data_IF_713121316751
#
_entry.id   IF_713121316751
#
_cell.length_a   1.000
_cell.length_b   1.000
_cell.length_c   1.000
_cell.angle_alpha   90.00
_cell.angle_beta   90.00
_cell.angle_gamma   90.00
#
_symmetry.space_group_name_H-M   'P 1'
#
loop_
_entity.id
_entity.type
_entity.pdbx_description
1 polymer ?
#
# COMPACT_ATOMS: atom_id res chain seq x y z
N UNK A 1 -46.87 26.20 15.22
CA UNK A 1 -45.84 25.19 15.89
C UNK A 1 -44.82 24.74 15.21
N UNK A 2 -43.81 25.13 14.33
CA UNK A 2 -42.87 24.32 13.37
C UNK A 2 -41.97 24.07 14.63
N UNK A 3 -41.76 22.44 14.61
CA UNK A 3 -40.80 21.48 15.11
C UNK A 3 -39.22 21.85 13.97
N UNK A 4 -38.62 22.36 14.49
CA UNK A 4 -37.09 22.76 13.38
C UNK A 4 -36.27 21.41 14.57
N UNK A 5 -36.27 20.21 13.69
CA UNK A 5 -35.27 19.41 14.54
C UNK A 5 -34.16 19.90 13.34
N UNK A 6 -33.19 20.50 14.38
CA UNK A 6 -31.75 20.63 14.01
C UNK A 6 -31.19 19.49 14.12
N UNK A 7 -30.56 19.06 12.22
CA UNK A 7 -29.96 17.52 12.29
C UNK A 7 -28.54 18.37 12.86
N UNK A 8 -27.97 17.87 14.22
CA UNK A 8 -26.81 18.17 14.66
C UNK A 8 -26.02 16.88 14.01
N UNK A 9 -24.99 17.20 13.51
CA UNK A 9 -24.20 16.41 12.37
C UNK A 9 -23.05 16.03 13.88
N UNK A 10 -23.17 14.99 14.44
CA UNK A 10 -22.05 14.52 15.04
C UNK A 10 -21.04 14.60 14.21
N UNK A 11 -20.24 15.26 13.73
CA UNK A 11 -19.00 15.19 13.44
C UNK A 11 -18.36 14.71 14.47
N UNK A 12 -18.24 12.98 15.06
CA UNK A 12 -16.85 12.12 15.30
C UNK A 12 -15.99 13.14 14.82
N UNK A 13 -15.05 14.07 15.80
CA UNK A 13 -13.87 14.73 15.38
C UNK A 13 -13.15 12.93 15.90
N UNK A 14 -12.94 12.03 14.99
CA UNK A 14 -11.72 11.52 14.64
C UNK A 14 -10.62 12.61 14.39
N UNK A 15 -9.47 12.80 15.38
CA UNK A 15 -8.50 13.10 14.39
C UNK A 15 -8.00 11.95 13.75
N UNK A 16 -7.85 12.24 11.63
CA UNK A 16 -7.85 11.95 10.86
C UNK A 16 -6.53 11.18 11.10
N UNK A 17 -5.80 10.39 11.57
CA UNK A 17 -4.33 9.96 11.70
C UNK A 17 -3.77 10.07 10.46
N UNK A 18 -3.09 11.50 10.06
CA UNK A 18 -2.84 11.89 9.00
C UNK A 18 -1.46 10.63 8.62
N UNK A 19 -2.34 10.15 7.37
CA UNK A 19 -1.04 9.06 6.62
C UNK A 19 0.36 9.98 6.20
N UNK A 20 1.25 9.26 7.13
CA UNK A 20 2.59 10.35 6.80
C UNK A 20 2.75 10.14 5.33
N UNK A 21 4.16 11.36 4.39
CA UNK A 21 4.35 11.26 3.41
C UNK A 21 5.15 10.26 2.64
N UNK A 22 5.63 9.44 3.41
CA UNK A 22 6.77 8.55 3.47
C UNK A 22 6.59 7.36 3.87
N UNK A 23 6.85 6.51 3.61
CA UNK A 23 7.00 5.21 4.79
C UNK A 23 7.83 4.14 4.22
N UNK A 24 7.91 3.15 5.08
CA UNK A 24 8.98 1.65 4.65
C UNK A 24 8.87 0.38 4.32
N UNK A 25 8.57 -0.03 3.35
CA UNK A 25 8.07 -1.21 3.26
C UNK A 25 8.45 -2.46 3.37
N UNK A 26 7.71 -3.74 3.58
CA UNK A 26 8.35 -4.74 4.02
C UNK A 26 8.35 -5.98 3.68
N UNK A 27 7.81 -6.12 2.34
CA UNK A 27 7.32 -7.21 1.68
C UNK A 27 8.64 -8.48 1.83
N UNK A 28 8.34 -9.43 1.25
CA UNK A 28 9.39 -10.89 0.82
C UNK A 28 10.23 -11.19 2.04
N UNK A 29 9.64 -11.16 3.08
CA UNK A 29 10.04 -12.59 4.16
C UNK A 29 11.35 -12.44 4.64
N UNK A 30 11.87 -10.72 4.85
CA UNK A 30 13.00 -10.34 5.15
C UNK A 30 13.90 -10.86 6.35
N UNK A 31 15.28 -11.13 6.53
CA UNK A 31 15.85 -11.73 8.27
C UNK A 31 15.16 -10.87 9.37
N UNK A 32 15.00 -11.56 10.18
CA UNK A 32 14.34 -10.61 11.16
C UNK A 32 15.24 -9.18 11.67
N UNK A 33 16.65 -9.34 12.11
CA UNK A 33 17.35 -8.56 12.68
C UNK A 33 17.65 -7.21 11.80
N UNK A 34 17.60 -7.45 10.37
CA UNK A 34 17.78 -6.44 10.09
C UNK A 34 16.48 -6.17 9.08
N UNK A 35 15.10 -6.75 9.32
CA UNK A 35 14.02 -5.78 9.54
C UNK A 35 13.69 -5.04 10.50
N UNK A 36 14.48 -5.31 12.02
CA UNK A 36 14.27 -4.86 12.78
C UNK A 36 14.73 -3.65 13.03
N UNK A 37 16.36 -3.62 12.58
CA UNK A 37 17.05 -2.60 12.53
C UNK A 37 16.56 -1.61 11.40
N UNK A 38 16.11 -2.42 9.95
CA UNK A 38 15.56 -1.22 9.26
C UNK A 38 14.23 -0.30 9.79
N UNK A 39 13.71 -0.70 10.34
CA UNK A 39 12.47 -0.31 10.82
C UNK A 39 12.81 1.27 11.89
N UNK A 40 13.70 0.73 12.99
CA UNK A 40 14.68 1.59 14.07
C UNK A 40 15.27 2.71 13.49
N UNK A 41 16.25 2.56 12.09
CA UNK A 41 16.44 3.53 11.24
C UNK A 41 15.67 4.58 10.74
N UNK A 42 14.32 3.70 10.28
CA UNK A 42 13.61 4.66 9.66
C UNK A 42 12.45 5.80 10.81
N UNK A 43 12.44 5.43 11.54
CA UNK A 43 11.42 5.96 12.74
C UNK A 43 12.44 7.16 13.33
N UNK A 44 13.95 7.06 13.71
CA UNK A 44 14.96 7.65 14.26
C UNK A 44 15.20 8.73 13.00
N UNK A 45 15.03 8.47 11.86
CA UNK A 45 15.29 9.71 10.55
C UNK A 45 13.84 9.99 10.69
N UNK A 46 12.87 10.14 10.96
CA UNK A 46 11.57 10.68 10.82
C UNK A 46 10.37 10.22 9.80
N UNK A 47 10.81 8.55 9.49
CA UNK A 47 9.85 7.97 8.42
C UNK A 47 8.71 7.20 9.13
N UNK A 48 8.24 7.62 9.48
CA UNK A 48 6.88 7.38 10.20
C UNK A 48 5.51 6.35 10.06
N UNK A 49 5.57 5.71 8.69
CA UNK A 49 4.85 4.65 8.16
C UNK A 49 5.36 3.85 7.69
N UNK A 50 5.22 2.47 8.67
CA UNK A 50 5.56 0.99 8.49
C UNK A 50 4.88 0.48 7.30
N UNK A 51 4.48 0.24 6.65
CA UNK A 51 4.05 -1.50 5.69
C UNK A 51 4.37 -1.75 5.87
N UNK A 52 3.59 -3.19 6.04
CA UNK A 52 3.58 -5.00 5.90
C UNK A 52 2.36 -5.45 5.46
N UNK A 53 2.27 -6.71 5.54
CA UNK A 53 0.90 -7.62 5.35
C UNK A 53 1.20 -9.17 5.83
N UNK A 54 0.26 -9.50 6.31
CA UNK A 54 -0.03 -10.94 7.15
C UNK A 54 1.15 -11.88 6.68
N UNK A 55 0.66 -12.03 5.13
CA UNK A 55 1.58 -12.98 4.50
C UNK A 55 3.22 -12.51 4.01
N UNK A 56 4.02 -11.37 4.64
CA UNK A 56 5.23 -10.82 3.82
C UNK A 56 6.11 -11.72 5.34
N UNK A 57 5.49 -12.01 6.52
CA UNK A 57 6.94 -12.40 7.60
C UNK A 57 7.86 -11.84 7.81
N UNK A 58 6.94 -10.60 7.72
CA UNK A 58 8.07 -9.65 8.55
C UNK A 58 7.72 -8.80 9.92
N UNK A 59 6.16 -9.42 10.07
CA UNK A 59 5.20 -8.49 11.10
C UNK A 59 6.05 -8.70 12.92
N UNK A 60 6.51 -9.62 13.21
CA UNK A 60 7.24 -9.83 14.04
C UNK A 60 8.48 -9.09 14.78
N UNK A 61 9.03 -9.19 13.19
CA UNK A 61 10.57 -8.48 13.41
C UNK A 61 10.11 -6.86 13.35
N UNK A 62 8.87 -6.20 12.95
CA UNK A 62 8.46 -4.96 12.50
C UNK A 62 8.00 -4.30 14.00
N UNK A 63 7.03 -5.46 14.90
CA UNK A 63 7.21 -5.24 16.24
C UNK A 63 8.46 -4.85 17.14
N UNK A 64 9.28 -5.53 17.16
CA UNK A 64 10.72 -5.34 17.88
C UNK A 64 11.34 -4.41 17.18
N UNK A 65 11.01 -3.70 16.12
CA UNK A 65 11.91 -2.50 15.47
C UNK A 65 10.91 -1.62 16.28
N UNK A 66 9.84 -1.58 16.39
CA UNK A 66 9.10 -0.26 16.99
C UNK A 66 8.70 -0.34 18.35
N UNK A 67 8.82 -1.74 19.11
CA UNK A 67 9.16 -1.60 20.87
C UNK A 67 10.68 -0.82 20.86
N UNK A 68 11.89 -0.96 20.21
CA UNK A 68 12.91 -0.20 20.48
C UNK A 68 13.27 1.53 20.46
N UNK A 69 12.18 1.32 19.63
CA UNK A 69 12.13 3.19 19.41
C UNK A 69 11.55 3.53 20.01
N UNK A 70 10.14 2.71 20.73
CA UNK A 70 9.07 3.77 21.36
C UNK A 70 8.29 3.90 20.40
N UNK A 71 7.77 3.55 19.21
CA UNK A 71 7.09 4.00 18.18
C UNK A 71 5.29 4.02 18.48
N UNK A 72 5.26 5.16 19.50
CA UNK A 72 3.52 5.32 19.88
C UNK A 72 3.13 6.37 18.36
N UNK A 73 4.04 7.25 17.40
CA UNK A 73 3.37 8.11 16.75
C UNK A 73 3.91 7.46 15.09
N UNK A 74 4.24 5.81 14.97
CA UNK A 74 4.03 5.69 13.89
C UNK A 74 2.73 4.78 13.56
N UNK A 75 2.45 5.36 12.17
CA UNK A 75 1.57 4.71 11.67
C UNK A 75 1.77 2.96 11.15
N UNK A 76 1.24 1.93 11.20
CA UNK A 76 1.07 0.79 10.80
C UNK A 76 0.25 0.56 9.62
N UNK A 77 0.58 0.30 8.77
CA UNK A 77 -0.56 -0.11 7.71
C UNK A 77 0.16 -2.02 7.92
N UNK A 78 -1.26 -2.67 7.50
CA UNK A 78 -1.10 -3.63 7.42
C UNK A 78 -2.39 -4.20 6.42
N UNK A 79 -1.94 -5.50 5.60
CA UNK A 79 -2.53 -5.53 4.91
C UNK A 79 -3.49 -7.18 4.70
N UNK A 80 -4.55 -7.58 4.59
CA UNK A 80 -4.91 -9.15 4.87
C UNK A 80 -5.57 -9.08 3.02
N UNK A 81 -4.84 -10.97 2.66
CA UNK A 81 -5.78 -11.03 1.96
C UNK A 81 -7.47 -11.49 1.44
N UNK A 82 -7.67 -11.65 0.70
CA UNK A 82 -9.49 -11.63 0.58
C UNK A 82 -9.40 -13.31 -0.32
N UNK A 83 -8.26 -13.84 -1.17
CA UNK A 83 -8.10 -14.83 -1.70
C UNK A 83 -6.75 -15.58 -0.52
N UNK A 84 -7.57 -17.18 -0.59
CA UNK A 84 -7.26 -18.26 0.07
C UNK A 84 -7.78 -19.56 -0.65
N UNK A 85 -6.96 -20.77 -0.60
CA UNK A 85 -7.41 -21.76 -0.64
C UNK A 85 -8.20 -22.50 0.46
N UNK A 86 -7.92 -21.92 1.63
CA UNK A 86 -8.36 -22.00 2.89
C UNK A 86 -9.71 -22.59 2.63
N UNK A 87 -10.59 -24.10 3.16
CA UNK A 87 -11.64 -24.17 3.62
C UNK A 87 -12.60 -22.94 4.76
N UNK A 88 -11.81 -22.28 5.54
CA UNK A 88 -12.03 -21.59 7.09
C UNK A 88 -12.91 -20.84 5.65
N UNK A 89 -14.15 -19.95 6.81
CA UNK A 89 -14.90 -19.21 6.41
C UNK A 89 -13.94 -17.30 6.05
N UNK A 90 -13.89 -16.51 5.04
CA UNK A 90 -13.10 -15.62 4.72
C UNK A 90 -13.13 -14.43 5.63
N UNK A 91 -14.87 -14.28 6.61
CA UNK A 91 -14.41 -13.43 7.26
C UNK A 91 -13.44 -14.10 8.55
N UNK A 92 -14.21 -15.04 9.50
CA UNK A 92 -13.39 -15.90 10.44
C UNK A 92 -11.54 -15.66 9.91
N UNK A 93 -10.85 -15.86 9.07
CA UNK A 93 -9.70 -15.89 8.78
C UNK A 93 -9.04 -14.71 8.73
N UNK A 94 -9.87 -13.75 7.92
CA UNK A 94 -9.35 -12.26 7.67
C UNK A 94 -9.51 -11.64 9.57
N UNK A 95 -10.51 -12.12 10.36
CA UNK A 95 -10.13 -11.79 11.62
C UNK A 95 -9.18 -11.90 12.55
N UNK A 96 -8.69 -13.90 12.47
CA UNK A 96 -8.11 -14.28 12.96
C UNK A 96 -6.35 -13.43 12.35
N UNK A 97 -6.61 -13.15 11.39
CA UNK A 97 -5.13 -12.89 10.63
C UNK A 97 -5.13 -11.74 11.12
N UNK A 98 -6.11 -10.59 11.33
CA UNK A 98 -5.53 -9.50 11.78
C UNK A 98 -5.60 -9.19 13.34
N UNK A 99 -6.25 -9.90 14.25
CA UNK A 99 -5.80 -10.16 15.50
C UNK A 99 -4.36 -11.36 15.80
N UNK A 100 -3.68 -12.12 14.79
CA UNK A 100 -2.30 -11.71 14.48
C UNK A 100 -1.44 -11.31 14.89
N UNK A 101 -1.98 -10.17 13.55
CA UNK A 101 -1.18 -9.45 13.29
C UNK A 101 -0.59 -8.19 14.02
N UNK A 102 -1.99 -7.70 15.08
CA UNK A 102 -1.98 -7.06 15.95
C UNK A 102 -0.95 -7.40 17.49
N UNK A 103 -1.06 -8.45 17.15
CA UNK A 103 -0.59 -8.85 18.45
C UNK A 103 1.08 -8.83 17.98
N UNK A 104 1.38 -9.30 16.90
CA UNK A 104 3.13 -9.06 16.36
C UNK A 104 3.79 -7.99 16.39
N UNK A 105 2.51 -6.89 15.45
CA UNK A 105 2.95 -5.23 15.92
C UNK A 105 2.26 -4.50 16.99
N UNK A 106 2.17 -4.83 17.75
CA UNK A 106 1.61 -4.14 18.89
C UNK A 106 0.16 -3.21 18.52
N UNK A 107 -0.03 -2.84 17.63
CA UNK A 107 -0.74 -1.44 16.67
C UNK A 107 -1.39 -2.10 15.38
N UNK A 108 -1.95 -1.40 14.63
CA UNK A 108 -2.43 -1.27 13.64
C UNK A 108 -3.27 -0.25 13.34
N UNK A 109 -3.09 0.70 12.60
CA UNK A 109 -3.77 1.93 12.46
C UNK A 109 -4.29 1.62 11.39
N UNK A 110 -3.64 1.19 10.22
CA UNK A 110 -4.82 0.85 8.85
C UNK A 110 -4.71 -1.14 8.46
N UNK A 111 -6.12 -1.25 8.09
CA UNK A 111 -6.20 -2.30 7.53
C UNK A 111 -6.45 -2.05 6.14
N UNK A 112 -5.63 -2.58 4.99
CA UNK A 112 -6.06 -2.88 3.54
C UNK A 112 -6.21 -4.15 3.32
N UNK A 113 -7.46 -4.15 2.29
CA UNK A 113 -8.18 -5.40 1.54
C UNK A 113 -6.85 -5.74 0.16
N UNK A 114 -5.27 -6.76 0.80
CA UNK A 114 -4.59 -6.54 -0.22
C UNK A 114 -4.44 -6.68 -1.94
N UNK A 115 -5.90 -7.02 -2.48
CA UNK A 115 -6.15 -7.49 -3.67
C UNK A 115 -7.59 -7.81 -3.67
N UNK A 116 -8.46 -7.37 -5.05
CA UNK A 116 -9.94 -7.33 -4.93
C UNK A 116 -10.34 -8.76 -5.21
N UNK A 117 -9.22 -9.39 -5.53
CA UNK A 117 -9.18 -10.66 -6.50
C UNK A 117 -9.70 -11.95 -5.55
N UNK A 118 -10.38 -12.76 -5.62
CA UNK A 118 -10.63 -14.21 -5.25
C UNK A 118 -9.93 -15.30 -6.07
N UNK A 119 -9.36 -16.52 -5.00
CA UNK A 119 -8.59 -17.03 -5.39
C UNK A 119 -9.63 -18.59 -6.35
N UNK A 120 -10.76 -18.43 -5.89
CA UNK A 120 -12.09 -19.24 -6.28
C UNK A 120 -12.67 -18.38 -6.88
N UNK A 121 -12.94 -18.58 -8.45
CA UNK A 121 -13.72 -17.92 -9.62
C UNK A 121 -14.83 -17.38 -9.22
N UNK A 122 -15.71 -16.44 -8.65
CA UNK A 122 -16.54 -16.70 -8.21
C UNK A 122 -17.97 -16.84 -9.54
N UNK A 123 -18.28 -17.27 -9.24
CA UNK A 123 -19.75 -18.00 -10.30
C UNK A 123 -19.93 -16.73 -11.41
N UNK A 124 -19.88 -15.30 -10.53
CA UNK A 124 -20.74 -14.03 -11.44
C UNK A 124 -19.82 -12.88 -10.56
N UNK A 125 -19.66 -11.91 -11.32
CA UNK A 125 -19.24 -10.50 -11.07
C UNK A 125 -19.82 -10.34 -9.55
N UNK A 126 -21.47 -10.39 -9.52
CA UNK A 126 -21.89 -9.97 -8.43
C UNK A 126 -21.91 -11.28 -7.10
N UNK A 127 -21.45 -12.04 -7.34
CA UNK A 127 -20.66 -13.10 -6.15
C UNK A 127 -19.27 -12.70 -5.95
N UNK A 128 -18.52 -11.99 -6.49
CA UNK A 128 -17.35 -10.99 -6.40
C UNK A 128 -17.72 -10.03 -5.76
N UNK A 129 -18.96 -8.90 -5.88
CA UNK A 129 -18.82 -8.07 -5.51
C UNK A 129 -19.44 -8.17 -3.93
N UNK A 130 -20.27 -9.39 -3.50
CA UNK A 130 -20.73 -9.87 -2.30
C UNK A 130 -19.92 -10.11 -1.72
N UNK A 131 -18.86 -11.17 -1.88
CA UNK A 131 -17.74 -11.27 -1.37
C UNK A 131 -16.88 -10.51 -0.99
N UNK A 132 -16.25 -9.25 -1.59
CA UNK A 132 -16.17 -7.89 -1.42
C UNK A 132 -16.44 -6.86 -0.07
N UNK A 133 -18.08 -6.95 -0.25
CA UNK A 133 -18.98 -6.37 0.41
C UNK A 133 -18.88 -6.97 1.59
N UNK A 134 -19.22 -8.20 1.92
CA UNK A 134 -18.70 -9.04 3.11
C UNK A 134 -17.66 -9.22 4.25
N UNK A 135 -16.49 -9.07 3.23
CA UNK A 135 -15.00 -8.61 3.82
C UNK A 135 -14.91 -7.22 4.40
N UNK A 136 -15.28 -5.85 3.79
CA UNK A 136 -15.72 -4.99 3.76
C UNK A 136 -16.54 -4.71 5.54
N UNK A 137 -17.41 -5.45 5.41
CA UNK A 137 -18.15 -5.05 6.49
C UNK A 137 -17.42 -5.61 7.59
N UNK A 138 -17.02 -6.71 8.10
CA UNK A 138 -16.18 -7.41 8.90
C UNK A 138 -14.83 -6.54 9.09
N UNK A 139 -14.26 -5.83 8.08
CA UNK A 139 -13.29 -5.11 8.45
C UNK A 139 -13.76 -3.89 9.09
N UNK A 140 -15.26 -3.15 9.05
CA UNK A 140 -15.31 -2.10 9.31
C UNK A 140 -16.34 -2.90 11.07
N UNK A 141 -16.56 -3.65 11.11
CA UNK A 141 -16.44 -4.35 12.49
C UNK A 141 -15.43 -4.21 13.37
N UNK A 142 -14.05 -4.59 12.63
CA UNK A 142 -13.22 -4.32 13.94
C UNK A 142 -12.77 -3.34 14.23
N UNK A 143 -12.93 -2.39 12.92
CA UNK A 143 -13.01 -0.49 13.46
C UNK A 143 -13.86 -0.53 14.97
N UNK A 144 -15.22 -0.39 14.40
CA UNK A 144 -16.10 -0.48 15.60
C UNK A 144 -15.50 -1.13 16.62
N UNK A 145 -15.02 -2.01 17.34
CA UNK A 145 -14.46 -2.77 18.02
C UNK A 145 -13.02 -2.13 18.62
N UNK A 146 -12.84 -1.47 17.72
CA UNK A 146 -10.87 -0.75 18.48
C UNK A 146 -9.72 -1.67 17.61
N UNK A 147 -10.04 -2.92 16.70
CA UNK A 147 -9.02 -3.98 16.34
C UNK A 147 -8.06 -2.85 15.98
N UNK A 148 -8.72 -2.24 14.66
CA UNK A 148 -7.68 -1.19 14.09
C UNK A 148 -8.62 -0.01 13.76
N UNK A 149 -7.49 1.15 13.42
CA UNK A 149 -7.79 2.45 13.48
C UNK A 149 -8.53 2.62 12.49
N UNK A 150 -8.58 2.38 10.84
CA UNK A 150 -9.15 2.94 9.90
C UNK A 150 -8.90 1.70 8.58
N UNK A 151 -9.59 1.74 7.29
CA UNK A 151 -9.51 0.92 6.51
C UNK A 151 -8.91 1.61 5.04
N UNK A 152 -8.35 0.34 4.12
CA UNK A 152 -7.57 0.99 3.01
C UNK A 152 -7.78 0.17 2.41
N UNK A 153 -7.70 0.32 1.07
CA UNK A 153 -7.49 -0.51 -0.14
C UNK A 153 -6.37 -0.78 -0.95
N UNK A 154 -5.73 -1.78 -1.61
CA UNK A 154 -4.69 -1.85 -2.33
C UNK A 154 -4.76 -3.04 -3.57
N UNK A 155 -4.51 -2.27 -4.68
CA UNK A 155 -4.89 -3.03 -6.19
C UNK A 155 -6.19 -2.46 -6.55
N UNK A 156 -6.40 -1.71 -6.12
CA UNK A 156 -7.99 -1.03 -6.39
C UNK A 156 -7.62 -0.33 -7.58
N UNK A 157 -8.85 -0.49 -8.49
CA UNK A 157 -9.13 0.22 -10.01
C UNK A 157 -10.03 1.89 -9.22
N UNK A 158 -10.62 2.35 -10.24
CA UNK A 158 -11.50 3.64 -9.59
C UNK A 158 -12.69 2.37 -9.35
N UNK A 159 -13.14 1.53 -10.71
CA UNK A 159 -14.28 1.34 -10.65
C UNK A 159 -14.43 0.18 -8.65
N UNK A 160 -13.50 -0.45 -8.53
CA UNK A 160 -13.95 -1.27 -7.61
C UNK A 160 -13.29 -0.43 -6.27
N UNK A 161 -12.79 0.32 -6.84
CA UNK A 161 -13.02 1.46 -5.12
C UNK A 161 -14.42 2.06 -5.00
N UNK A 162 -15.48 2.77 -6.13
CA UNK A 162 -15.87 3.34 -6.04
C UNK A 162 -17.35 2.12 -5.84
N UNK A 163 -17.02 1.11 -5.69
CA UNK A 163 -17.76 -0.17 -5.26
C UNK A 163 -17.69 -0.25 -3.83
N UNK A 164 -16.66 -0.32 -3.13
CA UNK A 164 -16.25 0.13 -1.85
C UNK A 164 -16.89 1.26 -1.09
N UNK A 165 -16.27 2.26 -1.69
CA UNK A 165 -17.14 3.72 -1.40
C UNK A 165 -18.83 3.63 -1.44
N UNK A 166 -19.22 3.01 -2.02
CA UNK A 166 -20.40 3.56 -1.85
C UNK A 166 -21.67 2.10 -1.08
N UNK A 167 -21.06 1.51 -0.84
CA UNK A 167 -21.32 0.49 0.50
C UNK A 167 -21.05 0.84 1.89
N UNK A 168 -19.59 1.32 1.79
CA UNK A 168 -19.51 1.64 3.34
C UNK A 168 -19.70 2.61 4.56
N UNK A 169 -19.35 2.48 5.32
CA UNK A 169 -20.08 3.22 6.95
C UNK A 169 -18.53 3.64 7.11
N UNK A 170 -17.55 2.87 7.18
CA UNK A 170 -16.37 3.25 7.20
C UNK A 170 -15.72 3.71 5.71
N UNK A 171 -15.41 5.04 4.85
CA UNK A 171 -14.75 4.65 3.72
C UNK A 171 -13.29 4.47 3.63
N UNK A 172 -12.88 3.96 2.97
CA UNK A 172 -11.17 3.62 3.03
C UNK A 172 -10.68 5.33 2.79
N UNK A 173 -9.64 5.00 3.58
CA UNK A 173 -8.89 6.39 3.69
C UNK A 173 -7.53 6.28 2.89
N UNK A 174 -7.26 5.12 2.18
CA UNK A 174 -5.46 4.96 1.17
C UNK A 174 -6.27 4.15 0.27
N UNK A 175 -5.63 4.15 -0.87
CA UNK A 175 -5.72 2.97 -1.62
C UNK A 175 -4.06 2.86 -1.90
N UNK A 176 -3.37 1.83 -1.75
CA UNK A 176 -1.85 1.10 -2.07
C UNK A 176 -1.51 0.92 -3.40
N UNK A 177 -0.73 1.38 -4.08
CA UNK A 177 -0.89 0.63 -5.80
C UNK A 177 0.80 1.18 -5.91
N UNK A 178 1.07 0.54 -7.33
CA UNK A 178 2.42 0.60 -7.37
C UNK A 178 2.37 2.18 -8.17
N UNK A 179 3.41 2.75 -7.99
CA UNK A 179 3.77 4.55 -8.37
C UNK A 179 5.38 4.01 -8.83
N UNK A 180 6.06 4.62 -9.51
CA UNK A 180 7.09 4.83 -9.81
C UNK A 180 6.65 5.73 -11.64
N UNK A 181 7.78 6.20 -11.74
CA UNK A 181 8.36 6.66 -12.91
C UNK A 181 7.51 5.79 -14.19
N UNK A 182 7.68 4.77 -14.43
CA UNK A 182 7.21 3.80 -15.60
C UNK A 182 5.85 3.55 -15.28
N UNK A 183 5.55 3.48 -13.99
CA UNK A 183 3.97 2.79 -13.45
C UNK A 183 3.16 4.30 -13.40
N UNK A 184 2.83 5.69 -14.14
CA UNK A 184 2.25 6.46 -13.65
C UNK A 184 0.64 6.42 -14.05
N UNK A 185 -0.28 6.45 -13.05
CA UNK A 185 -1.30 6.13 -13.06
C UNK A 185 -2.53 8.20 -12.93
N UNK A 186 -1.84 8.21 -13.65
CA UNK A 186 -2.22 9.91 -13.18
C UNK A 186 -3.87 10.00 -13.23
N UNK A 187 -5.15 9.31 -14.10
CA UNK A 187 -6.06 9.46 -13.79
C UNK A 187 -7.05 8.35 -12.52
N UNK A 188 -5.99 7.24 -12.07
CA UNK A 188 -6.08 6.93 -10.62
C UNK A 188 -5.84 7.43 -9.51
N UNK A 189 -4.98 8.29 -9.93
CA UNK A 189 -3.84 9.42 -8.58
C UNK A 189 -5.28 10.15 -8.26
N UNK A 190 -5.68 11.00 -9.83
CA UNK A 190 -6.76 11.98 -9.19
C UNK A 190 -8.13 11.58 -9.05
N UNK A 191 -8.86 10.34 -9.11
CA UNK A 191 -9.82 9.92 -8.62
C UNK A 191 -9.53 9.74 -7.55
N UNK A 192 -8.44 9.09 -6.77
CA UNK A 192 -8.50 8.94 -5.53
C UNK A 192 -8.44 10.51 -4.74
N UNK A 193 -7.88 11.23 -4.65
CA UNK A 193 -7.68 12.27 -4.90
C UNK A 193 -9.02 13.00 -4.44
N UNK A 194 -9.72 13.11 -5.94
CA UNK A 194 -11.49 13.83 -5.45
C UNK A 194 -12.46 12.96 -4.52
N UNK A 195 -11.91 12.08 -3.87
CA UNK A 195 -12.22 10.72 -3.13
C UNK A 195 -11.99 11.18 -1.68
N UNK A 196 -10.92 11.94 -1.01
CA UNK A 196 -10.45 11.77 -0.24
C UNK A 196 -9.57 10.90 -0.06
N UNK A 197 -9.37 9.59 -0.65
CA UNK A 197 -8.32 8.72 -0.36
C UNK A 197 -7.12 8.57 -0.86
N UNK A 198 -6.00 8.64 0.41
CA UNK A 198 -4.32 8.57 -0.04
C UNK A 198 -3.94 7.90 -1.18
N UNK A 199 -3.31 7.60 -2.03
CA UNK A 199 -2.24 7.13 -2.33
C UNK A 199 -0.90 6.54 -1.97
N UNK A 200 -0.84 5.33 -1.40
CA UNK A 200 0.25 4.81 -1.19
C UNK A 200 1.34 4.43 -2.11
N UNK A 201 2.55 4.49 -2.54
CA UNK A 201 2.75 4.46 -3.71
C UNK A 201 3.95 3.09 -3.24
N UNK A 202 3.76 1.91 -3.89
CA UNK A 202 5.05 0.37 -3.48
C UNK A 202 5.71 0.19 -4.69
N UNK A 203 6.86 -0.02 -4.72
CA UNK A 203 7.74 -0.26 -5.71
C UNK A 203 8.38 0.90 -6.25
N UNK A 204 8.89 2.03 -5.92
CA UNK A 204 8.87 3.23 -6.44
C UNK A 204 9.73 3.19 -7.06
N UNK A 205 10.97 2.12 -7.37
CA UNK A 205 12.06 1.81 -8.05
C UNK A 205 11.74 1.26 -9.32
N UNK A 206 10.36 0.97 -9.75
CA UNK A 206 10.28 0.01 -10.54
C UNK A 206 10.23 -1.71 -10.72
N UNK A 207 10.77 -1.64 -9.92
CA UNK A 207 11.10 -3.56 -9.47
C UNK A 207 9.69 -3.97 -9.09
N UNK A 208 8.50 -4.49 -10.07
CA UNK A 208 7.45 -5.02 -9.86
C UNK A 208 7.47 -6.33 -9.81
N UNK A 209 6.98 -7.01 -8.14
CA UNK A 209 7.24 -8.21 -7.81
C UNK A 209 6.40 -9.44 -9.21
N UNK A 210 5.64 -8.91 -9.67
CA UNK A 210 4.99 -9.45 -10.58
C UNK A 210 5.75 -10.18 -11.45
N UNK A 211 6.41 -9.12 -12.15
CA UNK A 211 7.63 -9.49 -13.35
C UNK A 211 8.81 -9.91 -12.53
N UNK A 212 9.24 -9.78 -11.88
CA UNK A 212 10.11 -10.51 -10.56
C UNK A 212 9.95 -12.11 -10.48
N UNK A 213 8.92 -12.28 -10.31
CA UNK A 213 8.29 -13.66 -10.23
C UNK A 213 7.42 -14.94 -11.07
N UNK A 214 6.68 -13.63 -11.67
CA UNK A 214 5.77 -14.11 -12.89
C UNK A 214 5.99 -13.73 -14.14
N UNK A 215 7.03 -13.23 -14.58
CA UNK A 215 7.50 -12.66 -15.85
C UNK A 215 6.83 -13.17 -17.14
N UNK A 216 6.25 -14.37 -17.06
CA UNK A 216 5.45 -14.99 -18.31
C UNK A 216 3.87 -14.46 -18.39
N UNK A 217 3.71 -13.71 -17.32
CA UNK A 217 2.65 -13.07 -17.04
C UNK A 217 2.00 -11.85 -17.17
N UNK A 218 3.18 -11.20 -17.55
CA UNK A 218 3.20 -9.67 -17.09
C UNK A 218 4.28 -9.39 -18.75
N UNK A 219 3.39 -7.95 -19.38
CA UNK A 219 4.21 -7.63 -20.80
C UNK A 219 4.89 -6.84 -20.68
N UNK A 220 5.74 -6.45 -19.27
CA UNK A 220 6.77 -5.91 -18.78
C UNK A 220 8.15 -6.26 -18.13
N UNK A 221 9.37 -6.00 -18.82
CA UNK A 221 10.27 -6.33 -17.45
C UNK A 221 10.51 -6.11 -16.23
N UNK A 222 11.34 -6.56 -15.84
CA UNK A 222 11.26 -6.68 -14.10
C UNK A 222 12.73 -5.86 -14.00
N UNK A 223 13.05 -4.85 -15.01
CA UNK A 223 14.04 -3.98 -14.40
C UNK A 223 13.90 -2.59 -14.35
N UNK A 224 14.68 -2.13 -13.38
CA UNK A 224 14.33 -1.19 -12.64
C UNK A 224 14.72 0.06 -13.03
N UNK A 225 14.00 0.88 -12.73
CA UNK A 225 13.77 2.53 -13.49
C UNK A 225 15.03 3.14 -12.40
N UNK A 226 16.23 2.90 -11.76
CA UNK A 226 17.40 3.54 -11.15
C UNK A 226 18.19 3.47 -12.08
N UNK A 227 18.08 2.71 -13.26
CA UNK A 227 19.51 2.52 -14.31
C UNK A 227 19.05 2.90 -15.60
N UNK A 228 17.80 3.88 -15.67
CA UNK A 228 17.14 4.68 -16.88
C UNK A 228 18.10 6.17 -16.64
N UNK A 229 18.11 6.35 -17.85
CA UNK A 229 19.57 7.43 -18.28
C UNK A 229 18.52 8.71 -17.65
N UNK A 230 17.81 8.69 -17.56
CA UNK A 230 16.79 9.86 -17.46
C UNK A 230 16.61 10.25 -15.88
N UNK A 231 16.42 9.23 -16.03
CA UNK A 231 16.46 8.93 -13.81
C UNK A 231 17.69 9.78 -13.35
N UNK A 232 18.38 9.50 -13.84
CA UNK A 232 20.30 9.15 -13.58
C UNK A 232 20.58 11.05 -14.03
N UNK A 233 20.43 11.63 -15.15
CA UNK A 233 20.54 12.67 -15.27
C UNK A 233 19.59 14.01 -14.26
N UNK A 234 18.38 13.57 -14.33
CA UNK A 234 17.61 13.96 -13.22
C UNK A 234 17.80 13.89 -11.57
N UNK A 235 18.48 13.02 -11.21
CA UNK A 235 18.84 13.13 -10.07
C UNK A 235 20.23 14.11 -9.75
N UNK A 236 21.40 13.54 -11.21
CA UNK A 236 22.63 14.29 -10.99
C UNK A 236 22.30 16.42 -10.76
N UNK A 237 21.09 16.40 -11.69
CA UNK A 237 20.88 18.00 -11.50
C UNK A 237 20.42 18.22 -10.23
N UNK A 238 19.33 17.24 -9.56
CA UNK A 238 18.35 17.67 -8.69
C UNK A 238 19.49 17.35 -7.44
N UNK A 239 20.74 16.90 -7.46
CA UNK A 239 22.06 16.87 -6.55
C UNK A 239 21.85 15.23 -5.28
N UNK A 240 21.07 14.52 -5.97
CA UNK A 240 20.49 13.51 -5.38
C UNK A 240 20.32 12.40 -5.81
N UNK A 241 20.65 10.65 -5.46
CA UNK A 241 20.23 9.60 -6.10
C UNK A 241 19.20 9.34 -6.88
N UNK A 242 19.26 8.44 -8.18
CA UNK A 242 18.30 8.18 -8.28
C UNK A 242 17.34 7.46 -7.94
N UNK A 243 17.54 6.75 -6.65
CA UNK A 243 16.47 6.40 -5.68
C UNK A 243 15.64 7.16 -5.19
N UNK A 244 16.24 8.40 -4.56
CA UNK A 244 15.67 9.56 -3.96
C UNK A 244 15.14 10.60 -5.28
N UNK A 245 15.62 10.49 -6.20
CA UNK A 245 14.47 11.04 -7.51
C UNK A 245 13.64 10.47 -7.45
N UNK A 246 13.37 9.24 -7.69
CA UNK A 246 12.02 8.38 -7.70
C UNK A 246 10.80 8.14 -6.62
N UNK A 247 11.43 8.53 -5.58
CA UNK A 247 10.94 8.58 -4.38
C UNK A 247 10.53 10.45 -4.18
N UNK A 248 10.82 11.07 -4.06
CA UNK A 248 10.80 12.72 -4.30
C UNK A 248 9.66 13.06 -6.03
N UNK A 249 9.95 12.10 -6.65
CA UNK A 249 9.00 12.29 -7.68
C UNK A 249 7.39 11.80 -7.04
N UNK A 250 7.78 10.59 -6.59
CA UNK A 250 6.55 9.73 -6.38
C UNK A 250 5.56 11.11 -5.01
N UNK A 251 6.32 11.76 -4.16
CA UNK A 251 5.65 12.69 -3.22
C UNK A 251 5.28 14.07 -3.96
N UNK A 252 6.01 14.61 -5.10
CA UNK A 252 5.27 15.35 -6.02
C UNK A 252 4.12 15.08 -7.04
N UNK A 253 4.34 13.54 -7.00
CA UNK A 253 2.72 12.94 -7.87
C UNK A 253 1.56 12.83 -6.44
N UNK A 254 1.69 13.25 -5.49
CA UNK A 254 0.61 13.39 -4.18
C UNK A 254 0.65 12.15 -3.69
N UNK A 255 1.74 11.17 -3.97
CA UNK A 255 1.64 9.40 -3.29
C UNK A 255 2.24 9.49 -2.01
N UNK A 256 2.33 8.71 -1.46
CA UNK A 256 3.62 8.44 -0.15
C UNK A 256 3.84 7.36 -0.76
N UNK A 257 5.24 7.30 -1.39
CA UNK A 257 5.77 6.34 -1.23
C UNK A 257 6.63 5.03 -0.37
N UNK A 258 6.58 3.79 -0.17
CA UNK A 258 6.98 3.06 0.47
C UNK A 258 8.16 2.49 -0.04
N UNK A 259 9.73 2.95 -0.10
CA UNK A 259 10.54 2.01 -0.53
C UNK A 259 10.64 0.77 0.50
N UNK A 260 11.54 0.02 -0.16
CA UNK A 260 11.67 -1.18 1.05
C UNK A 260 13.26 -1.45 1.06
N UNK A 261 13.78 -0.99 2.07
CA UNK A 261 15.51 -1.48 2.15
C UNK A 261 15.32 -1.85 3.64
N UNK A 262 16.82 -3.34 3.42
CA UNK A 262 16.95 -3.89 4.70
C UNK A 262 18.16 -3.03 5.33
N UNK A 263 19.49 -1.98 4.32
CA UNK A 263 20.10 -1.32 5.08
C UNK A 263 20.08 0.32 6.01
N UNK A 264 20.11 0.19 6.84
CA UNK A 264 19.80 1.58 7.34
C UNK A 264 20.52 2.71 6.86
N UNK A 265 21.80 2.43 6.55
CA UNK A 265 21.90 3.87 5.55
C UNK A 265 21.18 4.20 4.54
N UNK A 266 21.00 3.30 3.52
CA UNK A 266 20.04 3.56 2.66
C UNK A 266 18.43 3.43 3.20
N UNK A 267 17.89 3.47 4.32
CA UNK A 267 16.85 3.82 4.72
C UNK A 267 16.87 5.44 5.26
N UNK A 268 18.31 6.02 6.03
CA UNK A 268 18.48 6.89 6.04
C UNK A 268 18.45 8.40 4.96
N UNK A 269 19.58 7.37 3.72
CA UNK A 269 19.24 8.48 2.56
C UNK A 269 17.80 8.35 2.30
N UNK A 270 16.57 7.58 2.23
CA UNK A 270 16.07 7.65 1.61
C UNK A 270 15.36 8.70 2.43
N UNK A 271 14.96 8.55 3.23
CA UNK A 271 14.33 9.76 4.24
C UNK A 271 14.39 11.23 4.56
N UNK A 272 15.73 11.36 3.76
CA UNK A 272 16.16 13.32 3.34
C UNK A 272 15.14 13.40 2.42
N UNK A 273 14.48 12.56 1.73
CA UNK A 273 13.15 13.06 0.94
C UNK A 273 12.23 13.87 1.22
N UNK A 274 11.94 13.71 2.85
CA UNK A 274 11.08 14.48 3.68
C UNK A 274 11.32 15.86 3.28
N UNK A 275 12.42 16.59 3.54
CA UNK A 275 13.14 17.93 3.59
C UNK A 275 13.93 18.38 2.35
N UNK A 276 14.82 17.65 1.89
CA UNK A 276 16.25 17.93 1.11
C UNK A 276 15.69 17.64 -0.19
N UNK A 277 14.89 16.82 -0.77
CA UNK A 277 15.10 16.66 -2.34
C UNK A 277 13.26 17.15 -2.67
N UNK A 278 13.85 18.25 -3.43
CA UNK A 278 12.92 18.89 -4.07
C UNK A 278 12.95 19.15 -5.58
N UNK A 279 12.09 18.14 -6.48
CA UNK A 279 12.69 18.03 -8.27
C UNK A 279 11.78 19.52 -8.70
N UNK A 280 12.06 20.24 -9.50
CA UNK A 280 11.77 21.13 -10.02
C UNK A 280 10.37 20.46 -10.62
N UNK A 281 9.26 21.71 -11.83
CA UNK A 281 8.24 21.04 -12.77
C UNK A 281 8.85 20.10 -13.62
N UNK A 282 9.94 21.05 -14.29
CA UNK A 282 10.78 20.14 -15.69
C UNK A 282 10.88 18.77 -15.11
N UNK A 283 11.69 18.87 -13.78
CA UNK A 283 12.41 17.54 -13.35
C UNK A 283 11.56 16.16 -13.54
N UNK A 284 10.14 16.83 -12.70
CA UNK A 284 8.71 15.75 -12.59
C UNK A 284 8.41 15.42 -14.01
N UNK A 285 7.88 16.60 -15.26
CA UNK A 285 7.79 16.15 -16.40
C UNK A 285 8.52 15.37 -17.40
N UNK A 286 10.07 15.01 -17.05
CA UNK A 286 10.66 14.03 -17.64
C UNK A 286 10.93 13.02 -17.04
N UNK A 287 10.25 12.91 -15.75
CA UNK A 287 10.43 11.51 -15.47
C UNK A 287 8.81 10.94 -15.77
N UNK A 288 7.93 12.11 -15.61
CA UNK A 288 6.32 11.39 -15.78
C UNK A 288 6.65 10.58 -17.89
N UNK A 289 7.32 11.13 -18.15
CA UNK A 289 7.38 10.42 -19.90
C UNK A 289 8.01 9.31 -19.93
N UNK A 290 8.50 8.74 -18.85
CA UNK A 290 9.11 7.54 -19.22
C UNK A 290 7.91 6.51 -18.68
N UNK A 291 6.59 7.19 -18.74
CA UNK A 291 5.58 6.14 -18.37
C UNK A 291 5.41 4.88 -19.59
N UNK A 292 5.17 3.46 -19.11
CA UNK A 292 4.93 2.43 -19.57
C UNK A 292 3.60 2.37 -19.82
N UNK A 293 2.58 2.63 -21.15
CA UNK A 293 1.09 2.32 -21.01
C UNK A 293 0.39 0.90 -20.85
N UNK A 294 1.52 0.31 -20.72
CA UNK A 294 1.05 -1.25 -20.55
C UNK A 294 0.88 -1.71 -18.77
N UNK A 295 1.63 -0.42 -17.73
CA UNK A 295 1.58 -0.49 -16.43
C UNK A 295 0.22 0.25 -16.08
N UNK A 296 0.31 -0.81 -14.93
CA UNK A 296 -1.48 -0.09 -13.97
C UNK A 296 -2.03 -0.65 -13.43
N UNK A 297 -2.98 -0.54 -12.66
CA UNK A 297 -3.55 -1.39 -11.83
C UNK A 297 -4.58 -2.26 -12.25
N UNK A 298 -5.35 -2.04 -13.61
CA UNK A 298 -5.87 -3.09 -14.35
C UNK A 298 -4.88 -3.64 -15.05
N UNK A 299 -3.73 -4.06 -15.49
CA UNK A 299 -2.62 -4.46 -16.14
C UNK A 299 -2.23 -5.61 -15.11
N UNK A 300 -1.90 -4.79 -13.95
CA UNK A 300 -1.45 -5.90 -12.33
C UNK A 300 -2.59 -7.17 -11.65
N UNK A 301 -4.31 -5.98 -11.84
CA UNK A 301 -5.54 -7.84 -11.49
C UNK A 301 -5.16 -8.39 -12.78
N UNK A 302 -5.35 -8.32 -13.58
CA UNK A 302 -5.62 -8.94 -15.27
C UNK A 302 -4.40 -10.01 -14.85
N UNK A 303 -3.30 -9.46 -14.94
CA UNK A 303 -1.55 -10.87 -14.65
C UNK A 303 -2.12 -11.36 -13.24
N UNK A 304 -2.44 -10.81 -12.18
CA UNK A 304 -2.70 -11.19 -11.11
C UNK A 304 -3.58 -12.10 -10.73
N UNK A 305 -4.87 -12.57 -11.51
CA UNK A 305 -6.07 -13.42 -11.89
C UNK A 305 -5.69 -14.36 -12.77
N UNK A 306 -4.57 -14.32 -13.63
CA UNK A 306 -3.88 -15.31 -14.76
C UNK A 306 -2.89 -16.46 -13.94
N UNK A 307 -2.17 -15.90 -13.08
CA UNK A 307 -1.39 -16.54 -12.25
C UNK A 307 -1.80 -17.19 -10.68
N UNK A 308 -3.30 -16.41 -10.21
CA UNK A 308 -4.00 -17.28 -9.66
C UNK A 308 -4.98 -18.68 -10.13
N UNK A 309 -4.91 -18.21 -11.46
CA UNK A 309 -5.68 -19.64 -12.33
C UNK A 309 -4.98 -20.02 -12.62
N UNK A 310 -3.54 -20.09 -12.39
CA UNK A 310 -2.75 -21.02 -12.62
C UNK A 310 -2.59 -22.63 -12.17
N UNK A 311 -2.71 -23.76 -12.63
CA UNK A 311 -2.58 -25.01 -11.53
C UNK A 311 -1.16 -24.80 -10.92
N UNK A 312 0.25 -24.30 -11.55
CA UNK A 312 1.48 -24.36 -10.85
C UNK A 312 1.48 -23.31 -9.72
N UNK A 313 0.44 -22.66 -9.45
CA UNK A 313 0.54 -21.32 -8.84
C UNK A 313 -0.03 -21.90 -6.93
N UNK A 314 1.33 -22.13 -6.35
CA UNK A 314 1.12 -22.82 -4.60
C UNK A 314 1.14 -21.50 -3.71
N UNK A 315 1.35 -20.90 -4.11
CA UNK A 315 0.91 -19.52 -3.26
C UNK A 315 -0.05 -19.76 -2.21
N UNK A 316 0.09 -20.00 -0.91
CA UNK A 316 -1.45 -20.32 0.22
C UNK A 316 -0.60 -18.97 1.12
N UNK A 317 -1.19 -18.35 1.52
CA UNK A 317 -1.33 -17.37 2.49
C UNK A 317 -1.61 -17.74 3.61
N UNK A 318 -1.63 -18.28 4.04
CA UNK A 318 -2.11 -19.48 5.60
C UNK A 318 -1.21 -18.92 7.06
#
# INVERSE_FOLDING_TARGET
MRHHVTLLAVMAQTTALAIPRLGLGSAEGPPHEAMASAVEAAIRSGVLMIDTAQNYGSEAAIGDGLRRCGGDDVFVLCKVDLCSRSREDPRRRMRRQVTESKHKLGRIDAVALHWPLLLDAPASEDDARAVRADAWRELEAMVDEGLVGCLGLSNFDVELMDEIISLARHPPVLNEVEVNPQCYQAELLAACEARGVRVVGYSPYGTCWLAKYFADFVPWPAESVLDDATVAAVAAEAGCTPAQACVAWAMAKGAAPIPKSLDPERVRATARCLDDVVLTADQVARLDALRDPRRGVEASLAAHARIIASPDYAWDPT
#
